data_IF_450492749651
#
_entry.id   IF_450492749651
#
_cell.length_a   1.000
_cell.length_b   1.000
_cell.length_c   1.000
_cell.angle_alpha   90.00
_cell.angle_beta   90.00
_cell.angle_gamma   90.00
#
_symmetry.space_group_name_H-M   'P 1'
#
loop_
_entity.id
_entity.type
_entity.pdbx_description
1 polymer ?
#
# COMPACT_ATOMS: atom_id res chain seq x y z
N UNK A 1 5.81 -7.58 -7.75
CA UNK A 1 4.39 -7.65 -6.57
C UNK A 1 3.51 -8.49 -6.40
N UNK A 2 2.68 -8.84 -5.66
CA UNK A 2 1.49 -10.25 -6.07
C UNK A 2 0.42 -9.29 -6.56
N UNK A 3 -0.22 -10.08 -7.06
CA UNK A 3 -1.66 -9.57 -7.97
C UNK A 3 -3.11 -10.22 -7.46
N UNK A 4 -3.84 -10.02 -6.82
CA UNK A 4 -4.77 -10.71 -6.88
C UNK A 4 -6.27 -10.80 -7.55
N UNK A 5 -6.82 -12.11 -7.82
CA UNK A 5 -7.98 -12.22 -8.92
C UNK A 5 -8.96 -13.20 -8.26
N UNK A 6 -10.01 -13.29 -8.26
CA UNK A 6 -11.43 -13.89 -8.05
C UNK A 6 -11.53 -15.02 -9.69
N UNK A 7 -11.88 -16.03 -9.64
CA UNK A 7 -12.53 -17.01 -9.93
C UNK A 7 -13.47 -17.76 -9.10
N UNK A 8 -14.64 -17.96 -9.96
CA UNK A 8 -15.36 -18.97 -9.20
C UNK A 8 -15.06 -19.10 -7.76
N UNK A 9 -15.51 -17.81 -7.24
CA UNK A 9 -15.43 -17.36 -5.75
C UNK A 9 -14.05 -18.02 -5.42
N UNK A 10 -13.20 -18.58 -6.01
CA UNK A 10 -11.74 -18.37 -4.75
C UNK A 10 -11.02 -17.45 -5.73
N UNK A 11 -10.23 -17.34 -4.56
CA UNK A 11 -8.75 -16.13 -4.51
C UNK A 11 -7.66 -16.81 -5.29
N UNK A 12 -7.47 -16.17 -6.08
CA UNK A 12 -5.72 -16.21 -6.33
C UNK A 12 -4.44 -14.89 -6.31
N UNK A 13 -3.38 -15.31 -6.57
CA UNK A 13 -2.84 -14.77 -6.43
C UNK A 13 -1.19 -14.97 -7.50
N UNK A 14 -1.30 -13.80 -8.11
CA UNK A 14 -0.23 -13.97 -8.96
C UNK A 14 1.12 -13.18 -8.90
N UNK A 15 2.24 -13.65 -9.09
CA UNK A 15 3.63 -12.67 -9.32
C UNK A 15 4.25 -13.10 -10.13
N UNK A 16 4.95 -12.04 -11.15
CA UNK A 16 5.79 -11.87 -12.04
C UNK A 16 6.92 -11.51 -11.57
N UNK A 17 8.24 -12.37 -11.59
CA UNK A 17 9.21 -12.04 -11.86
C UNK A 17 10.18 -11.75 -13.06
N UNK A 18 10.81 -10.90 -13.54
CA UNK A 18 11.38 -10.75 -14.06
C UNK A 18 12.77 -10.62 -14.07
N UNK A 19 13.75 -11.71 -14.95
CA UNK A 19 14.63 -11.73 -15.08
C UNK A 19 15.27 -11.56 -16.23
N UNK A 20 17.15 -11.19 -16.48
CA UNK A 20 17.16 -10.52 -17.74
C UNK A 20 16.81 -11.67 -19.16
N UNK A 21 17.07 -12.75 -18.86
CA UNK A 21 16.52 -13.81 -19.50
C UNK A 21 15.04 -14.57 -19.69
N UNK A 22 14.79 -14.52 -18.68
CA UNK A 22 13.41 -15.70 -17.70
C UNK A 22 12.73 -14.75 -17.48
N UNK A 23 11.51 -14.80 -17.68
CA UNK A 23 10.32 -14.46 -16.39
C UNK A 23 9.91 -16.12 -16.30
N UNK A 24 9.81 -15.71 -14.57
CA UNK A 24 9.50 -16.80 -13.56
C UNK A 24 8.01 -16.30 -13.27
N UNK A 25 6.98 -16.52 -13.34
CA UNK A 25 5.72 -16.44 -12.75
C UNK A 25 4.87 -17.48 -11.92
N UNK A 26 4.47 -17.12 -10.39
CA UNK A 26 4.40 -17.81 -9.60
C UNK A 26 2.59 -17.54 -9.70
N UNK A 27 1.51 -18.47 -9.00
CA UNK A 27 0.18 -18.63 -9.53
C UNK A 27 -0.04 -19.49 -7.66
N UNK A 28 -0.71 -18.88 -6.61
CA UNK A 28 -1.05 -19.45 -5.80
C UNK A 28 -2.75 -19.18 -5.44
N UNK A 29 -3.28 -20.10 -5.02
CA UNK A 29 -4.65 -20.15 -4.40
C UNK A 29 -4.51 -20.05 -2.36
N UNK A 30 -3.03 -19.64 -1.56
CA UNK A 30 -3.26 -19.36 -0.75
C UNK A 30 -2.98 -20.99 0.23
N UNK A 31 -3.12 -22.02 -0.70
CA UNK A 31 -2.43 -23.69 -0.21
C UNK A 31 -1.81 -24.14 -0.88
N UNK A 32 -1.92 -23.86 -2.29
CA UNK A 32 -0.62 -23.85 -3.31
C UNK A 32 0.26 -23.06 -3.90
N UNK A 33 0.74 -23.36 -4.86
CA UNK A 33 1.70 -22.49 -5.47
C UNK A 33 1.83 -23.24 -6.90
N UNK A 34 1.97 -22.69 -7.59
CA UNK A 34 2.72 -23.10 -9.32
C UNK A 34 3.01 -22.37 -9.77
N UNK A 35 4.29 -22.90 -10.50
CA UNK A 35 5.40 -22.28 -11.10
C UNK A 35 5.17 -22.45 -12.73
N UNK A 36 5.51 -21.20 -13.46
CA UNK A 36 6.11 -21.11 -15.07
C UNK A 36 7.22 -20.30 -15.02
N UNK A 37 8.23 -20.58 -15.26
CA UNK A 37 9.67 -20.62 -16.02
C UNK A 37 9.44 -20.78 -17.24
N UNK A 38 9.63 -19.71 -18.02
CA UNK A 38 10.09 -19.52 -19.58
C UNK A 38 10.72 -18.32 -19.87
N UNK A 39 11.72 -18.27 -21.18
CA UNK A 39 12.56 -17.71 -21.78
C UNK A 39 11.94 -16.42 -22.29
N UNK A 40 12.34 -15.42 -22.19
CA UNK A 40 11.73 -14.35 -23.09
C UNK A 40 11.11 -14.42 -24.22
N UNK A 41 12.07 -15.69 -25.46
CA UNK A 41 11.52 -16.10 -26.49
C UNK A 41 10.56 -16.96 -26.32
N UNK A 42 10.62 -18.02 -25.37
CA UNK A 42 9.65 -18.68 -25.18
C UNK A 42 8.43 -18.01 -24.81
N UNK A 43 7.87 -17.17 -24.55
CA UNK A 43 7.15 -16.06 -24.21
C UNK A 43 6.61 -15.87 -24.94
N UNK A 44 7.33 -15.01 -26.03
CA UNK A 44 7.10 -14.09 -27.35
C UNK A 44 6.35 -15.33 -28.14
N UNK A 45 6.77 -16.63 -28.71
CA UNK A 45 6.17 -17.82 -29.38
C UNK A 45 5.12 -18.34 -29.12
N UNK A 46 4.88 -18.10 -27.66
CA UNK A 46 3.71 -18.71 -26.88
C UNK A 46 2.58 -17.46 -27.07
N UNK A 47 2.77 -15.98 -26.97
CA UNK A 47 2.29 -15.20 -27.33
C UNK A 47 1.82 -14.68 -28.50
N UNK A 48 2.75 -15.02 -29.67
CA UNK A 48 2.11 -15.30 -31.00
C UNK A 48 1.29 -16.31 -31.83
N UNK A 49 1.70 -17.67 -30.83
CA UNK A 49 0.59 -18.85 -31.36
C UNK A 49 -0.59 -18.61 -30.60
N UNK A 50 -1.09 -17.81 -29.65
CA UNK A 50 -2.27 -17.92 -28.69
C UNK A 50 -2.94 -16.23 -30.19
N UNK A 51 -1.99 -15.32 -30.62
CA UNK A 51 -2.58 -14.27 -31.29
C UNK A 51 -2.42 -14.41 -32.33
N UNK A 52 -2.00 -15.19 -33.85
CA UNK A 52 -1.80 -15.16 -35.31
C UNK A 52 -1.97 -13.96 -36.27
N UNK A 53 -3.25 -13.31 -35.38
CA UNK A 53 -3.83 -11.98 -36.19
C UNK A 53 -2.92 -10.65 -36.05
N UNK A 54 -1.95 -10.53 -35.03
CA UNK A 54 -1.33 -9.85 -34.68
C UNK A 54 -0.04 -9.72 -35.39
N UNK A 55 0.74 -8.73 -36.11
CA UNK A 55 2.10 -8.41 -36.85
C UNK A 55 2.48 -7.46 -35.95
N UNK A 56 3.34 -7.71 -34.91
CA UNK A 56 4.15 -6.68 -34.38
C UNK A 56 5.65 -7.54 -34.03
N UNK A 57 6.78 -6.58 -33.21
CA UNK A 57 8.29 -6.67 -33.36
C UNK A 57 7.64 -7.49 -32.36
N UNK A 58 9.07 -8.27 -31.91
CA UNK A 58 9.24 -9.41 -30.80
C UNK A 58 9.15 -8.40 -29.36
N UNK A 59 10.07 -7.30 -29.20
CA UNK A 59 10.13 -6.22 -28.25
C UNK A 59 8.57 -5.82 -27.78
N UNK A 60 7.91 -5.38 -28.82
CA UNK A 60 6.31 -5.72 -28.72
C UNK A 60 5.42 -6.67 -28.16
N UNK A 61 5.64 -7.76 -29.16
CA UNK A 61 5.11 -8.84 -27.99
C UNK A 61 5.21 -8.99 -26.52
N UNK A 62 6.85 -8.80 -26.29
CA UNK A 62 7.40 -9.60 -24.95
C UNK A 62 6.04 -8.17 -23.99
N UNK A 63 6.49 -6.97 -24.36
CA UNK A 63 5.60 -5.54 -23.55
C UNK A 63 3.87 -6.16 -23.78
N UNK A 64 3.54 -6.12 -24.67
CA UNK A 64 1.84 -6.91 -24.70
C UNK A 64 1.60 -7.72 -23.35
N UNK A 65 2.67 -8.71 -23.50
CA UNK A 65 2.38 -10.25 -22.80
C UNK A 65 2.72 -9.67 -21.07
N UNK A 66 3.80 -9.03 -20.74
CA UNK A 66 3.75 -8.10 -19.73
C UNK A 66 2.45 -7.38 -19.57
N UNK A 67 2.36 -6.64 -20.22
CA UNK A 67 1.14 -6.04 -19.24
C UNK A 67 -0.01 -6.58 -19.19
N UNK A 68 -0.23 -7.88 -20.12
CA UNK A 68 -1.36 -8.82 -19.79
C UNK A 68 -1.30 -9.53 -18.51
N UNK A 69 0.01 -9.53 -18.28
CA UNK A 69 0.38 -10.65 -16.91
C UNK A 69 0.05 -9.13 -15.83
N UNK A 70 0.29 -8.07 -16.04
CA UNK A 70 0.35 -6.72 -14.92
C UNK A 70 -1.31 -6.65 -14.89
N UNK A 71 -2.17 -6.75 -15.97
CA UNK A 71 -3.52 -6.41 -15.70
C UNK A 71 -4.08 -7.15 -15.36
N UNK A 72 -3.82 -8.47 -14.93
CA UNK A 72 -4.70 -9.53 -14.74
C UNK A 72 -6.01 -9.30 -14.16
N UNK A 73 -5.71 -8.67 -13.56
CA UNK A 73 -7.18 -7.92 -12.07
C UNK A 73 -8.35 -7.84 -12.64
N UNK A 74 -8.01 -6.88 -14.11
CA UNK A 74 -8.95 -6.08 -15.19
C UNK A 74 -9.64 -7.27 -16.34
N UNK A 75 -8.66 -8.69 -16.60
CA UNK A 75 -8.45 -9.43 -17.58
C UNK A 75 -9.54 -10.90 -17.28
N UNK A 76 -10.62 -10.88 -18.16
CA UNK A 76 -11.14 -12.46 -18.30
C UNK A 76 -10.32 -13.13 -18.12
N UNK A 77 -9.87 -14.12 -17.15
CA UNK A 77 -8.80 -14.95 -16.73
C UNK A 77 -9.58 -16.45 -16.26
N UNK A 78 -9.29 -17.55 -16.82
CA UNK A 78 -9.87 -19.11 -16.97
C UNK A 78 -8.67 -19.76 -16.40
N UNK A 79 -8.86 -20.55 -15.61
CA UNK A 79 -7.97 -21.21 -15.17
C UNK A 79 -8.43 -23.14 -15.43
N UNK A 80 -7.81 -24.18 -16.36
CA UNK A 80 -7.72 -25.20 -16.63
C UNK A 80 -7.09 -26.01 -15.74
N UNK A 81 -7.48 -27.08 -15.08
CA UNK A 81 -6.69 -27.99 -14.28
C UNK A 81 -6.12 -29.74 -15.28
N UNK A 82 -5.55 -29.63 -16.16
CA UNK A 82 -4.82 -30.81 -17.03
C UNK A 82 -4.45 -31.81 -15.88
N UNK A 83 -5.15 -32.71 -15.54
CA UNK A 83 -4.29 -34.15 -14.52
C UNK A 83 -4.23 -33.49 -13.47
N UNK A 84 -4.94 -33.20 -12.61
CA UNK A 84 -5.75 -32.62 -11.05
C UNK A 84 -4.88 -32.06 -10.63
N UNK A 85 -4.22 -31.54 -9.49
CA UNK A 85 -3.78 -30.49 -8.81
C UNK A 85 -2.21 -30.19 -9.18
N UNK A 86 -1.74 -31.17 -10.34
CA UNK A 86 -0.67 -31.20 -10.61
C UNK A 86 0.17 -29.97 -11.75
N UNK A 87 -0.89 -30.14 -12.56
CA UNK A 87 -0.68 -29.19 -14.14
C UNK A 87 -1.62 -28.17 -14.05
N UNK A 88 -1.54 -26.95 -14.21
CA UNK A 88 -2.73 -25.72 -14.06
C UNK A 88 -2.54 -25.06 -15.48
N UNK A 89 -3.32 -25.14 -16.34
CA UNK A 89 -3.84 -23.85 -17.86
C UNK A 89 -4.20 -22.35 -17.20
N UNK A 90 -3.58 -21.26 -17.19
CA UNK A 90 -4.05 -20.01 -17.00
C UNK A 90 -3.83 -19.61 -18.08
N UNK A 91 -5.40 -19.32 -18.55
CA UNK A 91 -5.92 -18.53 -19.85
C UNK A 91 -6.72 -17.15 -19.61
N UNK A 92 -5.63 -15.77 -19.71
CA UNK A 92 -5.81 -14.10 -19.93
C UNK A 92 -6.41 -13.80 -21.16
N UNK A 93 -7.39 -13.44 -20.82
CA UNK A 93 -8.21 -12.91 -21.85
C UNK A 93 -8.26 -11.13 -21.30
N UNK A 94 -7.65 -10.22 -22.30
CA UNK A 94 -8.46 -9.03 -22.52
C UNK A 94 -8.97 -7.97 -23.47
N UNK A 95 -9.85 -7.54 -23.26
CA UNK A 95 -10.35 -6.63 -24.26
C UNK A 95 -9.38 -5.23 -24.14
N UNK A 96 -8.29 -4.73 -24.82
CA UNK A 96 -7.39 -3.60 -24.47
C UNK A 96 -8.54 -2.84 -25.49
N UNK A 97 -9.21 -1.64 -24.51
CA UNK A 97 -9.93 -0.87 -25.15
C UNK A 97 -9.64 0.50 -26.42
N UNK A 98 -8.12 0.40 -26.65
CA UNK A 98 -7.91 1.39 -27.21
C UNK A 98 -7.20 1.15 -28.81
N UNK A 99 -6.65 -0.49 -28.64
CA UNK A 99 -5.24 -0.24 -29.59
C UNK A 99 -5.94 -1.13 -31.13
N UNK A 100 -6.60 -2.51 -29.99
CA UNK A 100 -6.59 -3.58 -30.73
C UNK A 100 -8.45 -4.48 -31.03
N UNK A 101 -8.56 -4.23 -32.19
CA UNK A 101 -10.18 -4.81 -32.45
C UNK A 101 -10.79 -6.59 -32.03
N UNK A 102 -9.33 -6.64 -31.61
CA UNK A 102 -9.49 -8.36 -31.12
C UNK A 102 -9.32 -8.37 -29.50
N UNK A 103 -9.49 -9.32 -29.09
CA UNK A 103 -9.21 -10.09 -27.51
C UNK A 103 -8.29 -10.57 -27.67
N UNK A 104 -6.38 -9.84 -26.56
CA UNK A 104 -5.54 -10.53 -26.56
C UNK A 104 -6.07 -12.04 -25.71
N UNK A 105 -4.98 -13.13 -25.80
CA UNK A 105 -4.88 -14.28 -25.44
C UNK A 105 -3.27 -14.80 -25.00
N UNK A 106 -3.45 -14.98 -23.75
CA UNK A 106 -2.23 -15.67 -23.25
C UNK A 106 -2.95 -16.66 -22.23
N UNK A 107 -2.06 -18.04 -22.64
CA UNK A 107 -2.18 -19.21 -22.02
C UNK A 107 -0.71 -19.86 -21.33
N UNK A 108 -0.42 -20.07 -20.74
CA UNK A 108 0.25 -20.33 -19.78
C UNK A 108 0.50 -21.62 -19.26
N UNK A 109 1.34 -22.85 -19.01
CA UNK A 109 1.39 -23.99 -18.21
C UNK A 109 2.07 -23.95 -16.91
N UNK A 110 1.56 -24.13 -16.01
CA UNK A 110 1.79 -23.87 -14.60
C UNK A 110 2.47 -25.85 -13.96
N UNK A 111 2.89 -25.88 -13.48
CA UNK A 111 3.48 -27.09 -12.41
C UNK A 111 3.16 -26.70 -11.36
N UNK A 112 3.16 -27.16 -10.33
CA UNK A 112 3.08 -27.64 -9.32
C UNK A 112 4.37 -27.48 -8.59
N UNK A 113 4.75 -26.44 -7.95
CA UNK A 113 5.97 -26.22 -6.74
C UNK A 113 6.09 -27.20 -5.95
N UNK A 114 6.89 -26.72 -5.29
CA UNK A 114 7.28 -27.80 -4.10
C UNK A 114 6.93 -27.34 -3.07
N UNK A 115 6.90 -27.78 -1.75
CA UNK A 115 5.84 -26.96 -0.54
C UNK A 115 7.30 -25.95 -0.13
N UNK A 116 8.40 -26.72 0.07
CA UNK A 116 10.06 -25.14 0.52
C UNK A 116 9.20 -23.93 -0.32
N UNK A 117 9.38 -24.29 -1.92
CA UNK A 117 9.23 -22.97 -1.95
C UNK A 117 8.14 -22.07 -1.78
N UNK A 118 6.50 -22.73 -1.26
CA UNK A 118 5.48 -21.95 -1.44
C UNK A 118 6.16 -21.14 0.67
N UNK A 119 6.81 -22.25 1.07
CA UNK A 119 7.21 -21.84 2.33
C UNK A 119 8.60 -19.98 2.49
N UNK A 120 9.15 -20.44 1.28
CA UNK A 120 10.07 -19.04 1.26
C UNK A 120 10.00 -18.23 0.14
N UNK A 121 8.97 -18.07 -0.76
CA UNK A 121 7.83 -17.22 -1.67
C UNK A 121 6.95 -16.32 -0.87
N UNK A 122 5.89 -17.15 0.21
CA UNK A 122 5.14 -16.50 0.86
C UNK A 122 5.08 -16.24 2.58
N UNK A 123 5.38 -17.53 2.73
CA UNK A 123 5.75 -17.65 4.32
C UNK A 123 6.58 -16.80 5.00
N UNK A 124 7.85 -16.77 4.25
CA UNK A 124 9.10 -15.88 5.14
C UNK A 124 8.76 -14.52 4.45
N UNK A 125 8.42 -13.99 3.64
CA UNK A 125 8.00 -12.65 3.37
C UNK A 125 7.23 -12.39 4.65
N UNK A 126 6.08 -13.02 4.55
CA UNK A 126 4.92 -12.60 5.38
C UNK A 126 4.99 -12.64 6.71
N UNK A 127 5.86 -13.52 7.44
CA UNK A 127 7.15 -13.59 9.08
C UNK A 127 7.83 -12.11 8.72
N UNK A 128 8.49 -12.02 8.14
CA UNK A 128 9.32 -10.73 7.53
C UNK A 128 8.54 -9.32 7.54
N UNK A 129 7.42 -8.83 7.36
CA UNK A 129 6.31 -8.19 7.77
C UNK A 129 6.26 -8.00 8.58
N UNK A 130 5.39 -8.99 8.95
CA UNK A 130 5.19 -8.76 10.67
C UNK A 130 5.73 -8.67 11.41
N UNK A 131 6.87 -8.64 11.27
CA UNK A 131 7.84 -8.41 12.38
C UNK A 131 8.89 -7.15 12.20
N UNK A 132 8.36 -6.58 10.66
CA UNK A 132 9.17 -4.77 10.34
C UNK A 132 7.83 -4.08 11.39
N UNK A 133 6.21 -4.25 10.61
CA UNK A 133 4.89 -3.90 10.97
C UNK A 133 5.36 -3.45 12.47
N UNK A 134 5.82 -4.63 13.69
CA UNK A 134 5.97 -5.02 14.73
C UNK A 134 6.86 -3.47 15.62
N UNK A 135 7.99 -3.39 15.15
CA UNK A 135 9.30 -2.66 14.53
C UNK A 135 8.57 -1.20 14.46
N UNK A 136 7.75 -0.84 13.33
CA UNK A 136 7.16 0.34 12.94
C UNK A 136 6.43 1.01 14.31
N UNK A 137 5.50 -0.10 14.90
CA UNK A 137 4.39 -0.31 16.06
C UNK A 137 4.95 0.55 17.51
N UNK A 138 6.27 -0.44 17.58
CA UNK A 138 6.84 0.39 18.81
C UNK A 138 7.82 1.54 18.71
N UNK A 139 8.41 1.77 17.55
CA UNK A 139 9.15 3.19 17.13
C UNK A 139 8.05 4.65 17.12
N UNK A 140 6.51 4.11 16.67
CA UNK A 140 5.99 5.23 16.41
C UNK A 140 5.46 5.14 17.79
N UNK A 141 5.00 4.08 19.16
CA UNK A 141 5.16 4.02 20.10
C UNK A 141 5.70 5.31 20.90
N UNK A 142 6.90 4.96 20.72
CA UNK A 142 7.95 5.65 21.23
C UNK A 142 8.35 7.74 20.83
N UNK A 143 7.88 7.55 20.03
CA UNK A 143 7.71 8.66 19.34
C UNK A 143 6.30 9.54 19.45
N UNK A 144 5.24 8.92 20.01
CA UNK A 144 3.97 9.55 20.34
C UNK A 144 4.19 9.91 21.93
N UNK A 145 5.01 8.78 22.64
CA UNK A 145 5.79 9.20 24.41
C UNK A 145 6.64 10.49 24.43
N UNK A 146 7.28 10.73 23.35
CA UNK A 146 8.41 11.77 23.25
C UNK A 146 7.11 13.29 23.31
N UNK A 147 6.41 12.89 22.10
CA UNK A 147 5.72 13.72 21.72
C UNK A 147 4.54 14.32 23.26
N UNK A 148 4.20 13.29 23.83
CA UNK A 148 3.57 13.77 24.64
C UNK A 148 4.74 14.53 25.71
N UNK A 149 5.58 14.29 26.12
CA UNK A 149 6.24 14.62 26.95
C UNK A 149 6.90 16.09 26.92
N UNK A 150 7.15 16.29 25.15
CA UNK A 150 7.34 17.37 24.89
C UNK A 150 6.11 18.15 25.01
N UNK A 151 4.94 18.18 24.71
CA UNK A 151 3.54 19.12 25.22
C UNK A 151 3.62 19.38 26.74
N UNK A 152 3.63 18.07 27.60
CA UNK A 152 3.46 18.12 29.04
C UNK A 152 4.77 19.68 29.42
N UNK A 153 5.85 19.44 28.91
CA UNK A 153 7.02 21.07 29.08
C UNK A 153 6.75 22.03 28.65
N UNK A 154 5.83 21.52 27.70
CA UNK A 154 5.27 22.74 27.00
C UNK A 154 4.63 23.87 27.61
N UNK A 155 3.22 23.02 28.05
CA UNK A 155 2.44 23.55 29.47
C UNK A 155 2.83 24.23 30.14
N UNK A 156 4.12 23.31 31.11
CA UNK A 156 4.88 23.55 32.39
C UNK A 156 5.73 25.00 31.75
N UNK A 157 5.96 25.22 31.13
CA UNK A 157 6.86 26.28 30.24
C UNK A 157 6.08 27.94 30.00
N UNK A 158 5.52 27.45 29.10
CA UNK A 158 4.48 28.78 28.06
C UNK A 158 3.38 28.63 28.47
N UNK A 159 2.61 27.94 29.31
CA UNK A 159 1.22 28.02 29.33
C UNK A 159 0.04 27.45 28.59
N UNK A 160 -1.18 27.91 28.77
CA UNK A 160 -2.36 27.36 27.71
C UNK A 160 -2.16 27.80 26.78
N UNK A 161 -2.38 26.58 26.09
CA UNK A 161 -2.72 26.73 24.21
C UNK A 161 -4.13 27.60 24.16
N UNK A 162 -3.76 28.88 23.39
CA UNK A 162 -5.05 29.47 22.85
C UNK A 162 -5.87 28.85 21.84
N UNK A 163 -5.51 27.42 21.41
CA UNK A 163 -6.11 26.67 20.29
C UNK A 163 -6.51 25.37 21.00
N UNK A 164 -7.74 25.34 21.65
CA UNK A 164 -8.48 24.10 22.67
C UNK A 164 -8.37 23.10 21.58
N UNK A 165 -9.08 22.97 20.27
CA UNK A 165 -9.26 22.02 19.23
C UNK A 165 -7.92 21.35 18.72
N UNK A 166 -6.78 21.88 19.10
CA UNK A 166 -5.48 21.05 18.95
C UNK A 166 -4.63 20.41 19.98
N UNK A 167 -5.93 20.20 20.90
CA UNK A 167 -5.33 19.69 22.35
C UNK A 167 -5.19 18.15 21.95
N UNK A 168 -4.61 17.69 21.91
CA UNK A 168 -4.62 15.86 22.02
C UNK A 168 -4.49 14.89 23.43
N UNK A 169 -5.67 14.31 24.09
CA UNK A 169 -5.29 13.66 24.95
C UNK A 169 -3.97 12.44 25.06
N UNK A 170 -3.41 12.25 26.34
CA UNK A 170 -2.26 11.60 26.37
C UNK A 170 -2.34 10.29 25.88
N UNK A 171 -1.29 9.91 24.88
CA UNK A 171 -1.52 8.60 24.50
C UNK A 171 -1.51 7.45 25.56
N UNK A 172 -2.21 6.32 25.79
CA UNK A 172 -2.85 5.81 26.60
C UNK A 172 -1.64 3.94 25.98
N UNK A 173 -0.64 3.85 26.38
CA UNK A 173 0.16 3.09 26.09
C UNK A 173 -0.58 1.22 26.30
N UNK A 174 -0.81 1.02 27.27
CA UNK A 174 -2.04 -0.03 27.58
C UNK A 174 -3.30 -0.16 27.15
N UNK A 175 -4.15 0.63 26.53
CA UNK A 175 -5.08 0.67 24.83
C UNK A 175 -4.67 -0.41 23.91
N UNK A 176 -3.25 -0.84 23.72
CA UNK A 176 -2.62 -1.66 22.93
C UNK A 176 -1.73 -2.83 22.86
N UNK A 177 -2.19 -3.18 24.16
CA UNK A 177 -1.69 -4.26 24.76
C UNK A 177 -2.66 -5.35 25.20
N UNK A 178 -3.25 -6.33 24.52
CA UNK A 178 -4.11 -7.52 24.90
C UNK A 178 -3.22 -8.50 23.92
N UNK A 179 -1.94 -8.76 23.51
CA UNK A 179 -1.69 -9.21 22.65
C UNK A 179 -0.42 -10.75 23.46
N UNK A 180 -1.59 -11.83 23.50
CA UNK A 180 -0.94 -13.12 24.14
C UNK A 180 0.83 -13.25 24.16
N UNK A 181 1.34 -13.77 24.87
CA UNK A 181 2.64 -14.19 25.14
C UNK A 181 2.85 -15.43 23.98
N UNK A 182 1.95 -16.23 23.17
CA UNK A 182 1.38 -17.75 22.56
C UNK A 182 1.14 -17.13 21.36
N UNK A 183 0.98 -15.48 21.11
CA UNK A 183 0.82 -15.31 19.61
C UNK A 183 1.97 -15.51 18.92
N UNK A 184 2.16 -16.13 17.49
CA UNK A 184 2.79 -16.33 16.70
C UNK A 184 4.12 -15.16 16.40
N UNK A 185 3.46 -13.82 16.51
CA UNK A 185 4.37 -12.73 16.48
C UNK A 185 5.63 -13.16 17.53
N UNK A 186 5.23 -13.55 18.96
CA UNK A 186 6.32 -13.17 19.61
C UNK A 186 7.32 -14.40 19.86
N UNK A 187 6.74 -15.72 19.58
CA UNK A 187 7.79 -16.86 19.07
C UNK A 187 8.77 -16.03 17.56
N UNK A 188 8.14 -15.71 16.91
CA UNK A 188 8.76 -15.15 15.54
C UNK A 188 10.15 -14.04 15.92
N UNK A 189 9.30 -13.19 16.24
CA UNK A 189 10.60 -11.83 16.78
C UNK A 189 11.64 -12.45 17.28
N UNK A 190 11.46 -13.02 18.37
CA UNK A 190 12.97 -13.86 19.09
C UNK A 190 13.71 -14.70 18.02
N UNK A 191 13.14 -15.13 17.15
CA UNK A 191 13.74 -15.64 16.07
C UNK A 191 14.41 -14.99 14.93
N UNK A 192 13.82 -13.67 14.72
CA UNK A 192 13.71 -12.52 13.53
C UNK A 192 15.52 -12.53 12.75
N UNK A 193 16.19 -12.53 13.80
CA UNK A 193 17.72 -13.09 13.34
C UNK A 193 18.21 -13.95 12.33
N UNK A 194 17.41 -15.29 13.12
CA UNK A 194 18.26 -16.20 12.77
C UNK A 194 17.40 -16.65 11.08
N UNK A 195 15.55 -16.11 10.98
CA UNK A 195 15.13 -16.18 9.53
C UNK A 195 16.13 -14.82 8.58
N UNK A 196 16.47 -14.25 8.92
CA UNK A 196 17.26 -13.27 8.27
C UNK A 196 18.14 -13.82 7.80
N UNK A 197 19.14 -14.59 8.31
CA UNK A 197 20.27 -15.42 8.34
C UNK A 197 20.11 -16.17 7.15
N UNK A 198 19.51 -16.92 7.10
CA UNK A 198 18.80 -18.25 6.51
C UNK A 198 18.18 -17.45 5.67
N UNK A 199 17.26 -16.79 5.11
CA UNK A 199 16.44 -16.37 3.91
C UNK A 199 16.58 -14.67 3.07
N UNK A 200 17.66 -14.18 4.19
CA UNK A 200 17.67 -12.57 3.54
C UNK A 200 16.82 -11.96 3.92
N UNK A 201 17.14 -10.47 3.86
CA UNK A 201 16.40 -9.22 4.05
C UNK A 201 15.30 -9.07 3.11
N UNK A 202 14.05 -8.49 3.41
CA UNK A 202 13.21 -7.92 2.66
C UNK A 202 13.31 -6.64 2.79
N UNK A 203 13.82 -6.03 1.82
CA UNK A 203 14.46 -4.61 1.17
C UNK A 203 13.70 -3.78 1.49
N UNK A 204 12.98 -2.84 2.45
CA UNK A 204 12.34 -1.54 2.17
C UNK A 204 12.99 -0.40 2.84
N UNK A 205 12.86 0.78 1.81
CA UNK A 205 13.48 1.84 1.96
C UNK A 205 13.07 2.43 3.11
N UNK A 206 12.99 2.69 4.34
CA UNK A 206 13.04 3.19 5.42
C UNK A 206 13.27 4.63 5.21
N UNK A 207 12.23 5.06 4.65
CA UNK A 207 11.91 6.88 4.84
C UNK A 207 12.25 7.30 6.25
N UNK A 208 13.41 7.01 6.57
CA UNK A 208 13.99 8.31 7.80
C UNK A 208 13.08 9.33 8.25
N UNK A 209 11.99 9.43 9.09
CA UNK A 209 11.73 10.32 9.14
C UNK A 209 12.27 11.71 9.96
N UNK A 210 12.98 12.28 9.45
CA UNK A 210 14.02 12.88 10.15
C UNK A 210 13.08 14.45 11.00
N UNK A 211 13.42 13.77 12.55
CA UNK A 211 12.64 14.67 13.64
C UNK A 211 13.43 15.86 13.25
N UNK A 212 12.79 16.65 12.88
CA UNK A 212 13.20 18.05 12.65
C UNK A 212 13.26 18.33 14.40
N UNK A 213 14.15 18.97 15.23
CA UNK A 213 13.89 20.07 16.15
C UNK A 213 13.18 21.09 16.60
N UNK A 214 12.12 21.06 17.10
CA UNK A 214 11.10 22.57 16.93
C UNK A 214 12.67 23.48 17.06
N UNK A 215 13.40 23.57 18.19
CA UNK A 215 14.50 24.58 18.25
C UNK A 215 15.42 25.10 16.87
N UNK A 216 14.95 24.72 15.66
CA UNK A 216 16.25 24.74 14.49
C UNK A 216 15.31 25.87 13.87
N UNK A 217 14.36 26.10 13.91
CA UNK A 217 13.64 27.45 13.19
C UNK A 217 13.50 28.32 14.17
N UNK A 218 14.68 29.25 13.91
CA UNK A 218 14.02 30.45 14.88
C UNK A 218 13.39 31.43 13.26
N UNK A 219 11.96 30.96 13.60
CA UNK A 219 10.65 32.02 12.80
C UNK A 219 10.95 33.45 13.21
N UNK A 220 11.27 34.50 12.43
CA UNK A 220 11.26 35.63 12.85
C UNK A 220 9.82 36.19 13.18
N UNK A 221 9.52 35.95 14.46
CA UNK A 221 8.17 37.16 14.16
C UNK A 221 8.06 38.31 13.73
N UNK A 222 7.41 38.19 12.60
CA UNK A 222 7.06 39.43 11.96
C UNK A 222 5.68 40.25 12.79
N UNK A 223 6.24 41.39 13.61
CA UNK A 223 5.76 42.34 14.78
C UNK A 223 4.92 42.92 13.23
N UNK A 224 3.62 42.53 13.28
CA UNK A 224 2.78 43.99 12.54
C UNK A 224 2.08 45.14 13.74
N UNK A 225 2.92 46.25 13.73
CA UNK A 225 2.46 47.25 14.00
C UNK A 225 1.31 47.69 13.26
N UNK A 226 0.05 47.54 14.16
CA UNK A 226 -0.97 47.74 14.06
C UNK A 226 -1.25 49.06 14.50
N UNK A 227 -0.93 50.18 13.33
CA UNK A 227 -1.68 51.44 13.42
C UNK A 227 -3.07 51.14 14.09
N UNK A 228 -3.50 51.72 15.40
CA UNK A 228 -4.91 51.70 16.14
C UNK A 228 -5.50 53.04 15.00
N UNK A 229 -6.23 52.30 14.16
CA UNK A 229 -7.51 53.24 13.39
C UNK A 229 -8.50 53.99 14.09
N UNK A 230 -8.11 55.20 14.27
CA UNK A 230 -8.69 56.68 14.63
C UNK A 230 -10.26 56.35 14.74
N UNK A 231 -10.80 55.50 15.47
CA UNK A 231 -12.08 55.13 15.48
C UNK A 231 -13.22 57.06 15.75
N UNK A 232 -13.19 57.38 14.91
CA UNK A 232 -14.27 58.87 14.63
C UNK A 232 -14.46 58.98 13.46
N UNK A 233 -15.87 57.92 13.09
CA UNK A 233 -17.02 58.77 12.25
C UNK A 233 -17.91 57.70 12.00
N UNK A 234 -18.96 58.18 12.46
CA UNK A 234 -20.57 58.04 12.85
C UNK A 234 -20.56 57.69 11.51
N UNK A 235 -21.41 56.44 11.01
CA UNK A 235 -22.30 56.16 9.64
C UNK A 235 -23.53 55.68 10.76
N UNK A 236 -24.48 56.26 10.36
CA UNK A 236 -26.34 56.71 10.95
C UNK A 236 -26.41 55.48 10.49
N UNK A 237 -27.60 54.46 10.63
CA UNK A 237 -28.27 53.23 10.02
C UNK A 237 -29.63 53.96 9.57
N UNK A 238 -29.99 54.35 8.62
CA UNK A 238 -31.65 54.60 8.37
C UNK A 238 -32.55 53.46 7.96
N UNK A 239 -33.09 52.80 8.60
CA UNK A 239 -34.07 51.81 8.79
C UNK A 239 -35.44 52.93 7.87
N UNK A 240 -35.81 52.20 6.89
CA UNK A 240 -37.02 52.63 5.89
C UNK A 240 -37.88 51.43 6.49
N UNK A 241 -39.25 51.37 7.17
CA UNK A 241 -39.98 50.51 7.58
C UNK A 241 -41.06 51.57 7.84
N UNK A 242 -42.26 51.16 7.23
CA UNK A 242 -43.60 51.73 7.33
C UNK A 242 -44.13 50.77 8.15
N UNK A 243 -44.81 50.73 9.28
CA UNK A 243 -45.60 50.76 10.03
C UNK A 243 -46.25 51.77 11.02
N UNK A 244 -47.58 52.15 10.79
CA UNK A 244 -48.09 52.77 11.63
C UNK A 244 -48.34 51.70 12.81
N UNK A 245 -48.29 52.32 13.66
CA UNK A 245 -49.58 52.24 15.25
C UNK A 245 -49.09 53.22 16.70
N UNK A 246 -50.55 53.91 16.48
CA UNK A 246 -51.19 54.77 17.16
C UNK A 246 -50.93 54.68 18.62
N UNK A 247 -50.48 55.12 19.69
CA UNK A 247 -51.71 55.39 20.77
C UNK A 247 -51.01 56.52 22.00
N UNK A 248 -51.25 57.96 22.20
CA UNK A 248 -52.67 57.71 23.69
C UNK A 248 -51.27 58.14 24.65
N UNK A 249 -51.00 59.11 25.09
CA UNK A 249 -51.98 60.30 25.29
C UNK A 249 -51.61 61.72 25.06
#
# INVERSE_FOLDING_TARGET
MWKTFTIDENIYMLKVVDSDNNVEIYLSNLTTIWTCILSQEALVENFQECNPAIEQTPEEYLQHAKNLLNEVESAEVKIICNDGISNLKLIIKTNLTSNFKFKLKLELDFTLAEVKLFTEKMTIPLIQTIILLEKQQKMMKNLLLKKDRELDEYQMEKGEISRSDLITEKFNTESLITASNTLMLNVFQNHAEDIKKIYGTVEEKIEEVEVESWNSVKKKRKIYNKETADRTKVSKIVYHGETTIKQEN
#
